data_IF_609802827653
#
_entry.id   IF_609802827653
#
_cell.length_a   1.000
_cell.length_b   1.000
_cell.length_c   1.000
_cell.angle_alpha   90.00
_cell.angle_beta   90.00
_cell.angle_gamma   90.00
#
_symmetry.space_group_name_H-M   'P 1'
#
loop_
_entity.id
_entity.type
_entity.pdbx_description
1 polymer ?
#
# COMPACT_ATOMS: atom_id res chain seq x y z
N UNK A 1 -11.10 -15.24 -12.48
CA UNK A 1 -9.77 -14.65 -12.84
C UNK A 1 -10.92 -13.44 -14.21
N UNK A 2 -10.34 -12.21 -13.61
CA UNK A 2 -11.16 -11.07 -14.42
C UNK A 2 -10.11 -11.17 -15.61
N UNK A 3 -11.47 -11.18 -17.20
CA UNK A 3 -10.63 -11.21 -18.90
C UNK A 3 -10.85 -9.87 -18.86
N UNK A 4 -10.01 -9.52 -19.99
CA UNK A 4 -9.45 -8.16 -20.43
C UNK A 4 -9.82 -8.40 -21.68
N UNK A 5 -10.24 -9.14 -22.55
CA UNK A 5 -10.28 -9.90 -23.61
C UNK A 5 -11.67 -8.28 -24.22
N UNK A 6 -11.52 -8.14 -25.42
CA UNK A 6 -12.08 -7.24 -25.94
C UNK A 6 -11.73 -5.34 -25.39
N UNK A 7 -10.89 -5.26 -24.32
CA UNK A 7 -10.86 -4.00 -24.08
C UNK A 7 -9.53 -3.40 -24.15
N UNK A 8 -9.42 -2.26 -24.88
CA UNK A 8 -7.89 -1.61 -25.73
C UNK A 8 -7.17 -0.75 -24.69
N UNK A 9 -5.83 -0.94 -25.48
CA UNK A 9 -4.76 -0.52 -24.42
C UNK A 9 -4.80 0.92 -23.60
N UNK A 10 -6.04 1.57 -23.89
CA UNK A 10 -6.23 2.82 -23.33
C UNK A 10 -6.95 2.56 -22.34
N UNK A 11 -8.58 2.02 -22.60
CA UNK A 11 -9.07 1.19 -21.51
C UNK A 11 -8.21 0.96 -20.22
N UNK A 12 -7.64 -0.24 -20.80
CA UNK A 12 -6.62 -0.76 -19.80
C UNK A 12 -5.91 0.26 -18.67
N UNK A 13 -5.38 1.20 -19.78
CA UNK A 13 -4.51 2.18 -18.79
C UNK A 13 -5.11 2.89 -17.80
N UNK A 14 -6.11 3.19 -18.52
CA UNK A 14 -7.45 4.20 -17.89
C UNK A 14 -7.50 3.45 -16.36
N UNK A 15 -7.96 2.14 -16.14
CA UNK A 15 -8.34 1.07 -15.28
C UNK A 15 -6.89 1.34 -14.57
N UNK A 16 -6.00 1.25 -14.58
CA UNK A 16 -4.90 0.81 -13.92
C UNK A 16 -4.61 2.14 -13.72
N UNK A 17 -4.44 3.10 -14.23
CA UNK A 17 -4.65 4.47 -13.51
C UNK A 17 -5.26 4.63 -12.12
N UNK A 18 -7.05 4.41 -12.87
CA UNK A 18 -7.98 4.05 -11.80
C UNK A 18 -7.80 3.81 -10.06
N UNK A 19 -7.31 2.60 -10.63
CA UNK A 19 -7.16 1.14 -9.49
C UNK A 19 -6.04 1.98 -8.60
N UNK A 20 -5.18 2.77 -9.20
CA UNK A 20 -3.90 3.11 -8.93
C UNK A 20 -4.23 4.35 -8.00
N UNK A 21 -5.16 5.07 -8.29
CA UNK A 21 -5.33 6.41 -7.82
C UNK A 21 -6.40 6.53 -6.43
N UNK A 22 -7.25 5.07 -6.46
CA UNK A 22 -8.42 4.81 -5.92
C UNK A 22 -7.46 4.68 -4.95
N UNK A 23 -6.29 3.80 -4.68
CA UNK A 23 -5.51 2.60 -3.49
C UNK A 23 -4.21 3.88 -3.19
N UNK A 24 -4.09 4.83 -3.96
CA UNK A 24 -2.84 5.92 -3.56
C UNK A 24 -2.64 7.48 -3.66
N UNK A 25 -3.79 7.77 -3.91
CA UNK A 25 -3.77 9.11 -3.89
C UNK A 25 -4.03 9.66 -2.75
N UNK A 26 -4.15 10.68 -2.43
CA UNK A 26 -3.92 11.90 -1.01
C UNK A 26 -5.64 11.84 -0.55
N UNK A 27 -6.60 12.23 -1.43
CA UNK A 27 -7.87 12.00 -1.44
C UNK A 27 -8.68 12.37 -2.47
N UNK A 28 -9.95 11.81 -2.78
CA UNK A 28 -10.32 10.88 -1.92
C UNK A 28 -9.31 9.83 -1.85
N UNK A 29 -9.61 9.21 -0.44
CA UNK A 29 -8.66 7.57 -0.34
C UNK A 29 -9.62 6.96 0.98
N UNK A 30 -10.52 5.80 0.06
CA UNK A 30 -11.40 5.36 0.80
C UNK A 30 -10.62 4.22 1.70
N UNK A 31 -10.78 3.83 2.95
CA UNK A 31 -9.44 2.65 3.67
C UNK A 31 -10.15 1.41 3.00
N UNK A 32 -11.39 0.77 2.70
CA UNK A 32 -12.13 -0.01 2.79
C UNK A 32 -11.83 0.12 0.56
N UNK A 33 -11.91 0.61 0.31
CA UNK A 33 -11.16 0.01 -1.63
C UNK A 33 -9.80 0.11 -0.86
N UNK A 34 -9.00 0.95 -0.55
CA UNK A 34 -7.92 0.16 -0.12
C UNK A 34 -7.14 -0.76 0.01
N UNK A 35 -7.61 -1.44 0.96
CA UNK A 35 -7.39 -2.99 1.93
C UNK A 35 -8.19 -3.58 1.10
N UNK A 36 -8.86 -3.37 0.20
CA UNK A 36 -9.65 -4.93 -0.93
C UNK A 36 -8.87 -5.84 -0.98
N UNK A 37 -9.07 -7.29 -1.15
CA UNK A 37 -8.09 -7.79 -2.19
C UNK A 37 -8.67 -8.22 -3.34
N UNK A 38 -9.76 -7.98 -3.29
CA UNK A 38 -9.91 -7.81 -5.01
C UNK A 38 -9.67 -6.51 -6.30
N UNK A 39 -9.81 -5.10 -5.19
CA UNK A 39 -9.18 -4.20 -5.74
C UNK A 39 -7.84 -4.32 -5.77
N UNK A 40 -6.97 -4.65 -4.94
CA UNK A 40 -5.62 -5.11 -5.12
C UNK A 40 -5.79 -6.24 -6.25
N UNK A 41 -6.02 -7.22 -6.52
CA UNK A 41 -5.58 -8.62 -7.62
C UNK A 41 -6.24 -7.88 -8.92
N UNK A 42 -7.17 -6.80 -9.01
CA UNK A 42 -8.03 -6.51 -10.08
C UNK A 42 -6.71 -5.32 -10.38
N UNK A 43 -5.66 -4.44 -9.73
CA UNK A 43 -5.13 -3.30 -10.31
C UNK A 43 -3.59 -4.44 -10.14
N UNK A 44 -3.42 -5.83 -10.13
CA UNK A 44 -1.88 -6.35 -10.61
C UNK A 44 -2.41 -7.23 -11.73
N UNK A 45 -3.94 -7.49 -11.60
CA UNK A 45 -4.01 -8.27 -12.79
C UNK A 45 -4.27 -7.03 -14.16
N UNK A 46 -4.46 -5.68 -14.33
CA UNK A 46 -4.64 -4.48 -15.29
C UNK A 46 -2.88 -4.58 -15.48
N UNK A 47 -2.09 -4.61 -14.55
CA UNK A 47 -0.95 -3.86 -15.17
C UNK A 47 -0.06 -5.49 -15.61
N UNK A 48 -0.39 -6.41 -14.86
CA UNK A 48 0.06 -7.61 -16.05
C UNK A 48 -0.34 -7.22 -17.39
N UNK A 49 -1.85 -7.56 -17.83
CA UNK A 49 -2.15 -7.68 -18.34
C UNK A 49 -1.66 -5.82 -19.84
N UNK A 50 -1.54 -5.06 -19.40
CA UNK A 50 -0.52 -3.74 -19.94
C UNK A 50 1.03 -4.66 -20.42
N UNK A 51 1.75 -4.93 -19.44
CA UNK A 51 2.86 -5.57 -19.60
C UNK A 51 2.86 -6.59 -20.62
N UNK A 52 2.41 -7.63 -20.59
CA UNK A 52 2.04 -8.37 -21.29
C UNK A 52 1.59 -8.08 -23.15
N UNK A 53 1.12 -6.89 -23.01
CA UNK A 53 0.56 -6.46 -24.06
C UNK A 53 1.69 -5.98 -25.10
N UNK A 54 2.63 -5.00 -23.94
CA UNK A 54 3.71 -4.14 -24.27
C UNK A 54 4.83 -4.84 -25.48
N UNK A 55 5.10 -3.94 -26.65
CA UNK A 55 6.24 -4.96 -27.71
C UNK A 55 7.39 -4.77 -27.27
N UNK A 56 7.70 -6.28 -27.09
CA UNK A 56 9.10 -6.61 -26.61
C UNK A 56 10.38 -6.09 -27.53
N UNK A 57 10.71 -5.35 -27.04
CA UNK A 57 12.01 -4.90 -27.84
C UNK A 57 13.30 -5.57 -28.04
N UNK A 58 13.88 -6.31 -28.71
CA UNK A 58 14.76 -7.28 -28.45
C UNK A 58 16.08 -6.74 -28.14
N UNK A 59 17.07 -6.62 -26.91
CA UNK A 59 18.17 -6.44 -27.25
C UNK A 59 18.70 -5.37 -25.85
N UNK A 60 17.60 -4.73 -25.13
CA UNK A 60 17.63 -3.70 -23.59
C UNK A 60 17.82 -4.69 -22.57
N UNK A 61 18.83 -5.15 -22.03
CA UNK A 61 18.94 -5.84 -20.42
C UNK A 61 18.77 -4.84 -19.73
N UNK A 62 17.85 -4.03 -19.89
CA UNK A 62 17.61 -2.52 -18.79
C UNK A 62 16.42 -3.24 -18.19
N UNK A 63 15.99 -3.30 -16.99
CA UNK A 63 14.85 -3.34 -16.25
C UNK A 63 13.62 -2.47 -17.36
N UNK A 64 12.60 -2.95 -17.53
CA UNK A 64 11.30 -2.34 -18.04
C UNK A 64 11.34 -1.01 -17.63
N UNK A 65 10.33 0.15 -18.14
CA UNK A 65 10.63 1.25 -17.38
C UNK A 65 9.41 0.98 -16.07
N UNK A 66 8.19 -0.13 -16.64
CA UNK A 66 7.38 -0.81 -15.73
C UNK A 66 8.17 -1.17 -14.28
N UNK A 67 8.87 -2.18 -14.43
CA UNK A 67 9.65 -2.82 -13.34
C UNK A 67 10.11 -1.49 -12.21
N UNK A 68 11.18 -0.62 -12.79
CA UNK A 68 11.31 0.29 -12.34
C UNK A 68 10.78 1.47 -11.62
N UNK A 69 9.26 1.22 -12.44
CA UNK A 69 8.19 2.61 -11.97
C UNK A 69 7.76 1.52 -10.52
N UNK A 70 7.24 0.30 -10.64
CA UNK A 70 7.07 -0.41 -9.23
C UNK A 70 7.88 -0.62 -8.62
N UNK A 71 8.87 0.09 -8.35
CA UNK A 71 9.87 -0.02 -6.87
C UNK A 71 9.23 1.02 -6.30
N UNK A 72 9.35 0.38 -4.70
CA UNK A 72 8.59 1.22 -3.42
C UNK A 72 9.09 2.22 -3.12
N UNK A 73 11.00 2.18 -2.82
CA UNK A 73 11.64 2.88 -2.40
C UNK A 73 11.57 4.44 -2.99
N UNK A 74 11.42 5.36 -2.17
CA UNK A 74 11.32 7.01 -2.96
C UNK A 74 9.99 7.62 -3.04
N UNK A 75 8.93 6.43 -3.01
CA UNK A 75 7.58 6.87 -3.59
C UNK A 75 6.56 7.46 -2.87
N UNK A 76 6.02 8.90 -3.47
CA UNK A 76 5.00 9.36 -2.60
C UNK A 76 3.90 8.65 -2.21
N UNK A 77 3.40 7.61 -3.02
CA UNK A 77 2.92 6.74 -2.05
C UNK A 77 2.82 6.14 -0.88
N UNK A 78 4.02 6.50 -0.14
CA UNK A 78 4.52 6.10 1.10
C UNK A 78 3.93 6.85 2.16
N UNK A 79 3.90 7.81 2.02
CA UNK A 79 2.76 9.02 2.97
C UNK A 79 1.45 8.73 3.30
N UNK A 80 0.46 8.07 1.74
CA UNK A 80 -0.59 7.59 1.83
C UNK A 80 -0.88 6.68 2.79
N UNK A 81 0.26 5.57 2.65
CA UNK A 81 0.22 4.00 3.63
C UNK A 81 0.56 4.70 4.35
N UNK A 82 1.48 5.37 5.04
CA UNK A 82 1.68 5.68 6.78
C UNK A 82 0.44 6.67 7.17
N UNK A 83 -0.17 7.23 6.66
CA UNK A 83 -1.40 7.74 6.98
C UNK A 83 -2.29 7.04 6.90
N UNK A 84 -2.96 5.89 5.96
CA UNK A 84 -3.54 4.99 6.59
C UNK A 84 -3.22 3.89 7.43
N UNK A 85 -2.08 3.58 7.96
CA UNK A 85 -1.84 2.76 8.47
C UNK A 85 -2.34 3.29 10.40
N UNK A 86 -2.14 4.80 10.35
CA UNK A 86 -2.47 5.03 11.29
C UNK A 86 -4.06 5.36 11.58
N UNK A 87 -4.21 6.07 10.32
CA UNK A 87 -6.25 6.00 10.86
C UNK A 87 -6.88 4.54 11.14
N UNK A 88 -6.15 3.43 10.81
CA UNK A 88 -6.89 1.92 10.38
C UNK A 88 -6.52 1.02 11.90
N UNK A 89 -6.28 0.95 13.25
CA UNK A 89 -6.26 0.55 14.10
C UNK A 89 -6.25 -0.84 13.64
N UNK A 90 -7.20 -1.84 13.07
CA UNK A 90 -7.59 -2.71 13.06
C UNK A 90 -6.39 -3.29 11.74
N UNK A 91 -6.20 -2.77 10.65
CA UNK A 91 -5.18 -3.19 9.58
C UNK A 91 -3.85 -2.79 10.21
N UNK A 92 -3.43 -2.06 11.28
CA UNK A 92 -2.35 -1.89 12.03
C UNK A 92 -2.00 -3.31 12.80
N UNK A 93 -2.99 -3.59 13.58
CA UNK A 93 -2.62 -5.31 14.30
C UNK A 93 -2.87 -6.40 13.36
N UNK A 94 -3.15 -6.27 11.80
CA UNK A 94 -3.10 -7.43 11.33
C UNK A 94 -1.60 -7.24 10.13
N UNK A 95 -1.10 -5.63 10.57
CA UNK A 95 0.31 -5.67 9.98
C UNK A 95 1.32 -6.47 11.17
N UNK A 96 0.85 -6.45 12.31
CA UNK A 96 1.71 -6.88 13.41
C UNK A 96 1.60 -8.60 13.77
N UNK A 97 0.44 -9.25 13.47
CA UNK A 97 -0.09 -10.64 13.50
C UNK A 97 0.02 -11.28 12.61
N UNK A 98 0.04 -11.10 10.88
CA UNK A 98 0.37 -11.51 9.67
C UNK A 98 1.55 -11.39 9.19
N UNK A 99 2.27 -10.02 9.71
CA UNK A 99 3.79 -9.34 9.19
C UNK A 99 3.78 -9.37 7.45
N UNK A 100 5.46 -9.74 7.38
CA UNK A 100 5.89 -9.80 6.08
C UNK A 100 5.04 -9.96 5.10
N UNK A 101 4.60 -10.81 4.73
CA UNK A 101 3.18 -11.33 3.53
C UNK A 101 1.94 -10.78 3.49
N UNK A 102 1.54 -10.03 4.57
CA UNK A 102 0.57 -8.80 4.67
C UNK A 102 1.06 -7.98 4.31
N UNK A 103 1.44 -7.06 4.77
CA UNK A 103 2.20 -5.95 4.10
C UNK A 103 2.85 -6.34 2.55
N UNK A 104 3.20 -7.56 1.91
CA UNK A 104 3.50 -7.51 0.45
C UNK A 104 2.40 -7.89 -0.26
N UNK A 105 1.51 -8.16 0.32
CA UNK A 105 -0.13 -8.67 -0.44
C UNK A 105 -0.99 -7.27 -0.22
N UNK A 106 -0.80 -6.07 0.58
CA UNK A 106 -1.11 -5.39 0.87
C UNK A 106 -0.78 -3.82 0.08
N UNK A 107 0.57 -4.10 -0.33
CA UNK A 107 1.01 -3.19 -1.20
C UNK A 107 1.47 -3.72 -2.38
N UNK A 108 0.88 -4.66 -3.20
CA UNK A 108 0.55 -4.78 -4.36
C UNK A 108 0.13 -3.98 -5.15
N UNK A 109 0.64 -3.64 -6.11
CA UNK A 109 1.82 -3.95 -6.94
C UNK A 109 3.36 -3.72 -6.96
N UNK A 110 3.45 -2.93 -5.92
CA UNK A 110 4.81 -2.67 -5.84
C UNK A 110 5.73 -3.53 -4.98
N UNK A 111 7.20 -3.44 -5.77
CA UNK A 111 8.00 -4.71 -5.46
C UNK A 111 8.70 -4.35 -4.19
N UNK A 112 9.15 -5.07 -3.06
CA UNK A 112 9.79 -4.35 -1.48
C UNK A 112 10.41 -4.86 -1.72
N UNK A 113 11.93 -4.57 -0.69
CA UNK A 113 12.76 -5.05 -0.47
C UNK A 113 12.37 -5.40 1.03
N UNK A 114 13.13 -6.27 1.76
CA UNK A 114 13.47 -6.58 3.30
C UNK A 114 13.17 -5.45 4.12
N UNK A 115 14.26 -4.52 3.48
CA UNK A 115 13.70 -3.33 4.57
C UNK A 115 13.05 -2.21 4.49
N UNK A 116 12.19 -2.03 3.10
CA UNK A 116 11.31 -1.59 3.28
C UNK A 116 9.77 -2.04 3.73
N UNK A 117 9.24 -3.62 3.93
CA UNK A 117 8.53 -4.72 5.08
C UNK A 117 9.37 -3.94 6.40
N UNK A 118 10.39 -3.97 6.82
CA UNK A 118 11.11 -4.14 7.94
C UNK A 118 10.62 -2.78 8.75
N UNK A 119 10.86 -1.56 7.77
CA UNK A 119 10.76 -0.21 7.96
C UNK A 119 8.62 0.27 8.53
N UNK A 120 8.08 -0.35 7.61
CA UNK A 120 6.64 -0.57 8.23
C UNK A 120 6.23 -1.12 9.06
N UNK A 121 6.83 -2.59 9.43
CA UNK A 121 6.40 -3.34 10.16
C UNK A 121 7.20 -2.71 11.59
N UNK A 122 8.02 -2.13 11.50
CA UNK A 122 8.71 -1.08 12.41
C UNK A 122 7.54 0.26 12.93
N UNK A 123 7.33 0.80 12.25
CA UNK A 123 6.41 1.62 12.79
C UNK A 123 4.58 1.51 13.22
N UNK A 124 4.08 0.18 12.26
CA UNK A 124 3.16 -0.59 13.46
C UNK A 124 3.30 -0.71 14.36
N UNK A 125 4.77 -1.75 15.07
CA UNK A 125 4.89 -1.45 16.77
C UNK A 125 5.16 -0.32 17.51
N UNK A 126 6.19 0.47 16.33
CA UNK A 126 6.42 2.34 17.23
C UNK A 126 4.22 2.57 17.95
N UNK A 127 3.95 2.23 16.74
CA UNK A 127 2.29 3.53 17.39
C UNK A 127 1.66 2.48 18.39
N UNK A 128 2.34 1.76 18.93
CA UNK A 128 1.49 0.74 19.98
C UNK A 128 2.12 2.06 21.64
N UNK A 129 3.35 2.75 21.39
CA UNK A 129 4.30 3.14 22.58
C UNK A 129 3.63 5.01 22.86
N UNK A 130 2.30 5.46 22.44
CA UNK A 130 1.77 6.41 22.35
C UNK A 130 1.05 5.85 23.85
N UNK A 131 1.26 6.51 24.81
CA UNK A 131 0.87 6.21 26.51
C UNK A 131 -0.80 6.72 26.32
N UNK A 132 -1.86 5.77 26.57
CA UNK A 132 -3.09 6.25 27.28
C UNK A 132 -3.10 6.94 28.77
N UNK A 133 -3.27 8.41 28.65
CA UNK A 133 -3.71 9.33 29.73
C UNK A 133 -2.64 9.01 30.42
N UNK A 134 -1.80 10.02 30.42
CA UNK A 134 -1.33 11.18 31.65
C UNK A 134 -2.41 12.52 31.77
N UNK A 135 -3.71 11.55 31.88
CA UNK A 135 -4.64 12.26 33.14
C UNK A 135 -5.23 11.77 34.21
N UNK A 136 -3.90 11.20 35.32
CA UNK A 136 -4.59 11.34 36.13
C UNK A 136 -3.90 12.17 37.20
N UNK A 137 -4.86 12.00 38.31
CA UNK A 137 -4.89 13.47 38.72
C UNK A 137 -4.05 14.00 40.21
N UNK A 138 -3.34 15.29 39.41
CA UNK A 138 -2.52 16.01 41.06
C UNK A 138 -3.62 15.88 42.02
N UNK A 139 -2.88 14.65 43.02
CA UNK A 139 -3.37 14.84 44.16
C UNK A 139 -3.45 15.80 45.34
N UNK A 140 -4.05 16.64 45.74
CA UNK A 140 -4.07 17.41 46.38
C UNK A 140 -4.09 16.91 47.79
N UNK A 141 -3.59 16.23 48.40
CA UNK A 141 -3.08 15.60 49.73
C UNK A 141 -2.97 16.78 50.66
N UNK A 142 -3.29 16.66 51.87
CA UNK A 142 -4.26 17.07 52.39
C UNK A 142 -3.53 18.04 53.88
N UNK A 143 -5.41 18.93 54.61
CA UNK A 143 -5.31 19.22 55.69
C UNK A 143 -4.42 19.55 56.69
N UNK A 144 -4.87 20.48 58.09
CA UNK A 144 -6.18 20.35 58.32
C UNK A 144 -6.60 22.15 58.87
#
# INVERSE_FOLDING_TARGET
>A
MTSFAGWSAAELTALAKALHEARFAHEPNDSLVWQSPTVIDLHVAALQELERRRPRRPGSGAPSNGERWLRWRGRPEQEVVVRNLARDPELLQRCRDEGAPFVRALLRPFILEDADVDAILSQARATDRWPDGDADSDERTPAP
#
